data_IF_485756248729
#
_entry.id   IF_485756248729
#
_cell.length_a   1.000
_cell.length_b   1.000
_cell.length_c   1.000
_cell.angle_alpha   90.00
_cell.angle_beta   90.00
_cell.angle_gamma   90.00
#
_symmetry.space_group_name_H-M   'P 1'
#
loop_
_entity.id
_entity.type
_entity.pdbx_description
1 polymer ?
#
# COMPACT_ATOMS: atom_id res chain seq x y z
N UNK A 1 -11.65 26.64 4.90
CA UNK A 1 -10.50 26.30 4.36
C UNK A 1 -9.82 27.52 3.84
N UNK A 2 -8.22 27.66 4.48
CA UNK A 2 -7.17 27.69 3.26
C UNK A 2 -7.56 27.76 1.45
N UNK A 3 -7.78 28.53 0.99
CA UNK A 3 -7.17 27.89 -0.44
C UNK A 3 -5.41 27.78 -0.39
N UNK A 4 -5.19 26.68 -1.03
CA UNK A 4 -3.68 26.10 -1.13
C UNK A 4 -3.32 27.71 -2.39
N UNK A 5 -2.30 27.84 -1.99
CA UNK A 5 -1.48 28.81 -3.08
C UNK A 5 -0.77 28.04 -3.55
N UNK A 6 -0.44 28.85 -4.85
CA UNK A 6 0.22 28.19 -6.40
C UNK A 6 1.69 27.79 -5.61
N UNK A 7 2.28 29.03 -5.09
CA UNK A 7 3.33 28.36 -4.15
C UNK A 7 3.54 27.40 -3.53
N UNK A 8 2.50 26.97 -2.49
CA UNK A 8 2.45 25.99 -1.89
C UNK A 8 2.37 24.65 -2.45
N UNK A 9 1.39 24.85 -3.35
CA UNK A 9 1.33 23.45 -4.52
C UNK A 9 2.37 22.83 -4.95
N UNK A 10 3.69 24.10 -5.35
CA UNK A 10 4.53 23.85 -6.23
C UNK A 10 5.66 23.37 -4.92
N UNK A 11 5.75 23.86 -4.20
CA UNK A 11 6.28 23.40 -3.17
C UNK A 11 5.79 21.45 -2.43
N UNK A 12 4.83 21.58 -2.47
CA UNK A 12 4.42 19.95 -2.13
C UNK A 12 4.67 19.18 -3.34
N UNK A 13 4.55 19.53 -4.58
CA UNK A 13 4.74 18.31 -5.81
C UNK A 13 6.56 18.26 -5.55
N UNK A 14 7.38 19.72 -5.27
CA UNK A 14 8.75 19.22 -4.84
C UNK A 14 9.14 18.15 -4.02
N UNK A 15 8.71 18.18 -2.95
CA UNK A 15 8.64 17.53 -1.53
C UNK A 15 8.22 15.80 -2.22
N UNK A 16 6.82 15.47 -2.68
CA UNK A 16 6.47 14.59 -3.61
C UNK A 16 7.82 13.93 -4.49
N UNK A 17 7.85 14.93 -5.36
CA UNK A 17 9.63 14.65 -6.35
C UNK A 17 10.60 13.67 -5.84
N UNK A 18 11.18 14.74 -4.76
CA UNK A 18 12.07 14.17 -3.99
C UNK A 18 12.64 13.01 -2.84
N UNK A 19 11.21 12.68 -2.49
CA UNK A 19 10.97 11.70 -1.28
C UNK A 19 10.77 10.37 -2.77
N UNK A 20 10.26 10.34 -3.94
CA UNK A 20 10.09 9.21 -4.73
C UNK A 20 11.62 9.11 -5.22
N UNK A 21 12.64 9.98 -5.44
CA UNK A 21 13.95 9.63 -5.80
C UNK A 21 13.43 10.44 -7.49
N UNK A 22 12.88 11.33 -7.45
CA UNK A 22 12.76 12.43 -8.76
C UNK A 22 14.11 12.93 -8.57
N UNK A 23 14.33 13.54 -9.83
CA UNK A 23 15.34 14.89 -9.31
C UNK A 23 15.12 15.70 -10.86
N UNK A 24 15.38 16.93 -10.57
CA UNK A 24 15.13 18.15 -12.63
C UNK A 24 15.64 17.74 -13.33
N UNK A 25 16.11 18.41 -13.93
CA UNK A 25 16.55 18.40 -15.28
C UNK A 25 18.15 19.43 -15.06
N UNK A 26 17.77 20.22 -14.33
CA UNK A 26 19.18 20.62 -13.86
C UNK A 26 19.81 19.86 -12.77
N UNK A 27 19.18 19.12 -11.69
CA UNK A 27 19.96 18.41 -11.14
C UNK A 27 20.91 17.63 -12.07
N UNK A 28 20.10 16.71 -12.87
CA UNK A 28 20.63 15.86 -13.96
C UNK A 28 21.54 16.28 -14.66
N UNK A 29 21.37 17.63 -15.25
CA UNK A 29 22.44 18.44 -16.22
C UNK A 29 24.00 18.81 -15.15
N UNK A 30 23.80 19.11 -13.47
CA UNK A 30 24.64 19.02 -13.00
C UNK A 30 25.51 17.81 -12.30
N UNK A 31 24.81 16.98 -12.64
CA UNK A 31 25.65 15.97 -11.72
C UNK A 31 26.19 14.85 -13.01
N UNK A 32 27.05 14.24 -11.88
CA UNK A 32 28.18 13.36 -12.63
C UNK A 32 27.11 12.10 -13.39
N UNK A 33 27.24 11.79 -14.70
CA UNK A 33 26.87 10.39 -15.72
C UNK A 33 26.77 8.96 -15.03
N UNK A 34 27.93 8.78 -13.77
CA UNK A 34 28.66 8.19 -13.62
C UNK A 34 27.46 7.63 -12.22
N UNK A 35 27.26 8.39 -11.71
CA UNK A 35 26.11 8.78 -10.20
C UNK A 35 24.80 8.76 -10.44
N UNK A 36 24.54 9.11 -11.78
CA UNK A 36 23.00 9.35 -12.75
C UNK A 36 22.96 7.57 -13.20
N UNK A 37 23.97 6.90 -13.58
CA UNK A 37 23.52 5.56 -14.24
C UNK A 37 23.65 4.14 -12.83
N UNK A 38 24.44 5.05 -11.69
CA UNK A 38 24.68 3.99 -10.42
C UNK A 38 22.88 4.15 -9.59
N UNK A 39 22.56 5.70 -10.02
CA UNK A 39 20.90 5.93 -9.31
C UNK A 39 19.98 4.95 -9.98
N UNK A 40 19.87 5.00 -11.23
CA UNK A 40 19.00 4.56 -12.38
C UNK A 40 19.49 2.87 -12.00
N UNK A 41 20.56 2.45 -11.98
CA UNK A 41 20.63 1.15 -12.03
C UNK A 41 19.90 0.49 -10.65
N UNK A 42 19.74 1.37 -9.28
CA UNK A 42 19.36 0.84 -7.96
C UNK A 42 17.02 0.95 -8.53
N UNK A 43 17.40 2.35 -8.81
CA UNK A 43 16.21 1.90 -9.26
C UNK A 43 15.09 0.80 -9.81
N UNK A 44 15.97 0.63 -11.12
CA UNK A 44 15.51 -0.74 -12.01
C UNK A 44 15.65 -1.87 -10.81
N UNK A 45 16.65 -2.31 -9.81
CA UNK A 45 16.82 -3.25 -9.15
C UNK A 45 15.80 -2.95 -8.31
N UNK A 46 14.96 -2.03 -7.24
CA UNK A 46 14.12 -1.57 -6.43
C UNK A 46 13.01 -2.31 -6.94
N UNK A 47 12.59 -1.66 -8.86
CA UNK A 47 11.28 -1.61 -9.22
C UNK A 47 11.34 -3.68 -9.77
N UNK A 48 12.59 -3.97 -9.94
CA UNK A 48 11.82 -5.55 -10.02
C UNK A 48 11.91 -6.07 -8.40
N UNK A 49 12.43 -5.80 -7.58
CA UNK A 49 11.97 -6.37 -6.15
C UNK A 49 10.80 -6.50 -6.01
N UNK A 50 10.03 -5.07 -5.85
CA UNK A 50 9.02 -5.00 -6.18
C UNK A 50 7.89 -5.91 -6.78
N UNK A 51 8.09 -5.28 -7.91
CA UNK A 51 7.23 -6.52 -9.04
C UNK A 51 7.25 -8.04 -8.96
N UNK A 52 8.62 -8.68 -8.66
CA UNK A 52 8.48 -9.76 -8.22
C UNK A 52 7.67 -10.14 -6.49
N UNK A 53 8.43 -9.30 -5.58
CA UNK A 53 7.29 -9.69 -4.34
C UNK A 53 6.03 -9.30 -4.67
N UNK A 54 5.60 -8.61 -5.48
CA UNK A 54 4.01 -8.35 -5.94
C UNK A 54 3.69 -10.02 -6.23
N UNK A 55 4.23 -9.62 -7.52
CA UNK A 55 4.17 -11.03 -8.19
C UNK A 55 3.81 -12.47 -6.96
N UNK A 56 4.64 -12.53 -6.35
CA UNK A 56 4.64 -13.30 -4.93
C UNK A 56 3.60 -13.55 -3.89
N UNK A 57 3.29 -12.35 -3.94
CA UNK A 57 2.11 -11.79 -3.25
C UNK A 57 0.81 -12.36 -3.65
N UNK A 58 0.85 -12.23 -4.95
CA UNK A 58 -0.13 -12.61 -5.89
C UNK A 58 -0.20 -13.77 -6.49
N UNK A 59 0.55 -14.72 -5.97
CA UNK A 59 0.94 -16.13 -6.38
C UNK A 59 -0.20 -16.86 -5.18
N UNK A 60 -0.90 -17.99 -5.53
CA UNK A 60 -2.28 -18.31 -5.44
C UNK A 60 -2.49 -18.78 -3.78
N UNK A 61 -0.88 -19.13 -2.58
CA UNK A 61 -1.29 -18.84 -1.36
C UNK A 61 -1.06 -17.71 -0.52
N UNK A 62 -0.49 -16.80 -1.10
CA UNK A 62 -0.74 -15.53 -0.29
C UNK A 62 -1.73 -14.72 -0.98
N UNK A 63 -2.49 -14.79 -2.11
CA UNK A 63 -3.03 -14.58 -2.68
C UNK A 63 -4.58 -14.59 -1.54
N UNK A 64 -4.94 -15.69 -1.01
CA UNK A 64 -5.56 -16.27 0.03
C UNK A 64 -5.72 -15.03 0.99
N UNK A 65 -4.44 -14.90 1.42
CA UNK A 65 -4.36 -13.97 2.84
C UNK A 65 -5.03 -12.50 2.38
N UNK A 66 -4.09 -12.07 0.93
CA UNK A 66 -4.78 -10.95 0.62
C UNK A 66 -6.47 -10.66 0.49
N UNK A 67 -6.94 -11.53 -0.08
CA UNK A 67 -8.51 -11.29 -0.07
C UNK A 67 -8.83 -11.84 1.53
N UNK A 68 -8.15 -12.19 2.11
CA UNK A 68 -8.65 -12.16 3.35
C UNK A 68 -8.66 -10.51 3.79
N UNK A 69 -7.44 -10.06 4.11
CA UNK A 69 -7.44 -8.45 3.99
C UNK A 69 -8.64 -7.52 3.57
N UNK A 70 -8.78 -7.71 2.50
CA UNK A 70 -9.61 -6.98 1.87
C UNK A 70 -11.01 -7.41 2.06
N UNK A 71 -11.36 -8.19 2.10
CA UNK A 71 -12.62 -8.71 3.47
C UNK A 71 -12.97 -8.27 4.73
N UNK A 72 -11.66 -7.97 4.88
CA UNK A 72 -11.54 -7.31 6.41
C UNK A 72 -11.75 -5.85 6.09
N UNK A 73 -10.97 -5.12 5.17
CA UNK A 73 -11.20 -3.79 4.93
C UNK A 73 -12.72 -3.18 4.47
N UNK A 74 -13.52 -4.40 3.36
CA UNK A 74 -15.00 -4.09 3.09
C UNK A 74 -15.80 -3.79 4.10
N UNK A 75 -15.41 -4.65 5.51
CA UNK A 75 -16.24 -4.77 6.58
C UNK A 75 -16.93 -3.54 7.16
N UNK A 76 -18.11 -3.36 7.76
CA UNK A 76 -18.84 -2.57 8.72
C UNK A 76 -18.40 -2.87 9.89
N UNK A 77 -17.76 -1.80 10.29
CA UNK A 77 -17.09 -1.89 11.65
C UNK A 77 -18.07 -0.60 12.95
N UNK A 78 -18.44 -1.28 14.11
CA UNK A 78 -19.35 -0.24 14.91
C UNK A 78 -18.41 1.05 15.24
N UNK A 79 -18.95 1.96 15.41
CA UNK A 79 -18.21 3.16 16.09
C UNK A 79 -18.63 3.70 17.83
N UNK A 80 -19.63 2.88 18.20
CA UNK A 80 -19.79 3.01 19.09
C UNK A 80 -19.46 2.61 20.42
N UNK A 81 -18.65 1.34 20.09
CA UNK A 81 -17.38 0.89 21.25
C UNK A 81 -16.43 1.19 20.70
N UNK A 82 -15.56 2.03 21.16
CA UNK A 82 -14.13 2.53 21.35
C UNK A 82 -12.51 1.77 20.98
N UNK A 83 -13.00 0.41 20.57
CA UNK A 83 -12.18 -0.39 19.82
C UNK A 83 -11.91 -0.28 18.37
N UNK A 84 -11.02 0.18 18.09
CA UNK A 84 -10.20 0.20 16.45
C UNK A 84 -10.32 -1.46 15.89
N UNK A 85 -10.75 -0.63 14.94
CA UNK A 85 -11.21 -1.77 13.37
C UNK A 85 -9.62 -2.93 13.55
N UNK A 86 -9.92 -4.42 13.58
CA UNK A 86 -8.76 -5.54 13.36
C UNK A 86 -9.17 -6.34 12.80
N UNK A 87 -7.91 -7.27 12.22
CA UNK A 87 -8.18 -8.11 11.99
C UNK A 87 -7.07 -8.84 12.62
N UNK A 88 -6.98 -10.06 13.14
CA UNK A 88 -6.18 -11.29 13.72
C UNK A 88 -6.30 -12.13 12.88
N UNK A 89 -4.52 -12.88 12.57
CA UNK A 89 -4.25 -14.10 12.04
C UNK A 89 -3.83 -14.98 13.23
N UNK A 90 -4.13 -16.67 14.04
CA UNK A 90 -3.55 -16.99 14.26
C UNK A 90 -2.90 -18.61 13.80
N UNK A 91 -1.72 -18.65 13.81
CA UNK A 91 -0.99 -20.15 12.94
C UNK A 91 -1.29 -21.03 14.32
N UNK A 92 -1.99 -22.12 14.06
CA UNK A 92 -1.72 -23.32 14.38
C UNK A 92 -1.16 -24.29 13.26
N UNK A 93 -0.57 -25.17 13.65
CA UNK A 93 -0.02 -26.30 12.83
C UNK A 93 -0.73 -26.84 11.78
N UNK A 94 -1.58 -27.32 11.44
CA UNK A 94 -3.13 -27.31 10.78
C UNK A 94 -4.27 -26.45 10.34
N UNK A 95 -3.91 -25.20 10.45
CA UNK A 95 -5.04 -24.46 10.38
C UNK A 95 -4.79 -22.97 10.73
N UNK A 96 -5.69 -22.46 10.06
CA UNK A 96 -5.24 -20.44 10.25
C UNK A 96 -6.44 -19.98 11.02
N UNK A 97 -6.67 -19.62 12.37
CA UNK A 97 -7.62 -18.63 12.14
C UNK A 97 -7.80 -17.13 11.73
N UNK A 98 -8.72 -16.93 11.42
CA UNK A 98 -8.56 -15.32 11.51
C UNK A 98 -9.74 -14.72 12.02
N UNK A 99 -10.10 -13.64 12.31
CA UNK A 99 -11.07 -12.74 13.86
C UNK A 99 -11.10 -11.48 13.35
N UNK A 100 -11.80 -10.95 13.08
CA UNK A 100 -12.46 -9.55 12.92
C UNK A 100 -13.48 -9.11 14.00
N UNK A 101 -13.68 -7.54 14.11
CA UNK A 101 -14.37 -7.03 15.10
C UNK A 101 -15.69 -6.65 14.04
N UNK A 102 -16.07 -6.97 13.04
CA UNK A 102 -17.00 -7.05 12.13
C UNK A 102 -18.37 -6.89 13.03
N UNK A 103 -19.93 -5.97 12.47
CA UNK A 103 -20.44 -6.34 12.67
C UNK A 103 -21.62 -7.37 12.66
N UNK A 104 -20.90 -8.23 11.40
CA UNK A 104 -21.46 -9.54 11.25
C UNK A 104 -22.35 -9.52 10.16
N UNK A 105 -22.72 -10.54 9.41
CA UNK A 105 -23.43 -10.16 7.82
C UNK A 105 -24.89 -9.98 8.62
N UNK A 106 -25.50 -9.04 7.48
CA UNK A 106 -26.79 -8.78 7.81
C UNK A 106 -27.26 -9.81 6.41
N UNK A 107 -28.56 -9.46 6.75
CA UNK A 107 -29.06 -10.39 5.40
C UNK A 107 -29.16 -9.93 3.55
N UNK A 108 -28.84 -9.02 3.85
CA UNK A 108 -28.32 -8.04 2.27
C UNK A 108 -26.62 -8.38 1.93
N UNK A 109 -26.32 -9.35 2.91
CA UNK A 109 -24.98 -9.50 2.40
C UNK A 109 -24.52 -11.17 2.02
N UNK A 110 -25.95 -11.95 1.84
CA UNK A 110 -25.93 -12.72 1.73
C UNK A 110 -25.68 -13.20 0.29
N UNK A 111 -24.70 -13.93 -1.10
CA UNK A 111 -24.86 -14.12 -2.15
C UNK A 111 -26.01 -13.72 -3.04
N UNK A 112 -26.24 -12.92 -4.09
CA UNK A 112 -26.59 -12.84 -5.29
C UNK A 112 -25.33 -14.17 -6.04
N UNK A 113 -26.54 -15.57 -6.19
CA UNK A 113 -26.37 -16.30 -7.63
C UNK A 113 -26.08 -15.59 -8.84
#
# INVERSE_FOLDING_TARGET
MDSLTIERAREIIDEVRVYNGGITEEDRRNTSQIVLKALENVRQQLGAVTRTLAQDLYTSESRFVYELIQNAEDNSYSRAHDNSPYIKFTLMPEEIIVENNELGFNEANGKKE
#
